data_IF_298100603542
#
_entry.id   IF_298100603542
#
_cell.length_a   1.000
_cell.length_b   1.000
_cell.length_c   1.000
_cell.angle_alpha   90.00
_cell.angle_beta   90.00
_cell.angle_gamma   90.00
#
_symmetry.space_group_name_H-M   'P 1'
#
loop_
_entity.id
_entity.type
_entity.pdbx_description
1 polymer ?
#
# COMPACT_ATOMS: atom_id res chain seq x y z
N UNK A 1 -25.69 -13.52 11.07
CA UNK A 1 -24.37 -12.98 11.54
C UNK A 1 -23.59 -12.68 9.76
N UNK A 2 -24.13 -13.65 8.79
CA UNK A 2 -23.11 -13.61 7.68
C UNK A 2 -23.02 -12.37 6.88
N UNK A 3 -24.15 -11.52 6.88
CA UNK A 3 -24.21 -10.12 6.30
C UNK A 3 -22.71 -9.82 6.97
N UNK A 4 -22.35 -9.28 8.26
CA UNK A 4 -21.04 -8.80 8.62
C UNK A 4 -19.41 -9.50 8.32
N UNK A 5 -19.92 -10.65 8.38
CA UNK A 5 -18.74 -11.17 7.47
C UNK A 5 -18.79 -10.74 5.88
N UNK A 6 -19.57 -10.75 5.20
CA UNK A 6 -20.13 -10.38 4.00
C UNK A 6 -19.08 -8.89 3.65
N UNK A 7 -19.40 -8.16 4.28
CA UNK A 7 -19.23 -6.25 4.41
C UNK A 7 -17.82 -6.70 4.61
N UNK A 8 -17.49 -7.27 5.37
CA UNK A 8 -15.98 -7.38 5.99
C UNK A 8 -15.09 -7.73 4.52
N UNK A 9 -15.20 -8.99 3.85
CA UNK A 9 -15.03 -9.11 2.64
C UNK A 9 -14.92 -8.51 1.40
N UNK A 10 -16.10 -7.60 1.48
CA UNK A 10 -16.00 -6.87 0.53
C UNK A 10 -15.55 -5.86 0.54
N UNK A 11 -15.22 -4.94 1.51
CA UNK A 11 -14.62 -3.41 1.92
C UNK A 11 -12.98 -3.84 1.83
N UNK A 12 -12.43 -5.71 1.82
CA UNK A 12 -11.01 -5.74 1.75
C UNK A 12 -10.33 -5.68 -0.01
N UNK A 13 -11.49 -5.45 -0.95
CA UNK A 13 -11.27 -5.44 -2.18
C UNK A 13 -10.56 -4.21 -2.37
N UNK A 14 -9.22 -4.36 -3.53
CA UNK A 14 -8.51 -3.62 -4.35
C UNK A 14 -9.15 -2.32 -5.69
N UNK A 15 -10.27 -3.25 -5.76
CA UNK A 15 -11.76 -2.53 -6.88
C UNK A 15 -12.72 -2.79 -6.46
N UNK A 16 -13.59 -1.95 -5.91
CA UNK A 16 -14.90 -1.61 -6.25
C UNK A 16 -15.64 -1.25 -7.21
N UNK A 17 -16.77 -1.67 -7.63
CA UNK A 17 -17.81 -1.46 -8.50
C UNK A 17 -18.89 -0.72 -7.74
N UNK A 18 -19.52 -0.09 -8.94
CA UNK A 18 -21.34 0.67 -8.45
C UNK A 18 -21.90 -0.33 -7.62
N UNK A 19 -22.10 -1.58 -8.10
CA UNK A 19 -22.87 -2.68 -7.65
C UNK A 19 -22.48 -3.38 -6.76
N UNK A 20 -20.83 -3.16 -6.44
CA UNK A 20 -20.45 -3.72 -4.97
C UNK A 20 -20.51 -2.77 -3.70
N UNK A 21 -21.03 -1.04 -4.25
CA UNK A 21 -21.33 -0.25 -2.56
C UNK A 21 -22.79 -0.50 -2.56
N UNK A 22 -23.45 -0.62 -4.04
CA UNK A 22 -24.74 -1.13 -3.17
C UNK A 22 -25.03 -2.61 -2.88
N UNK A 23 -24.06 -3.71 -2.67
CA UNK A 23 -24.46 -4.73 -1.59
C UNK A 23 -23.83 -4.05 -0.22
N UNK A 24 -22.59 -3.68 -0.32
CA UNK A 24 -22.16 -2.91 1.11
C UNK A 24 -23.53 -1.94 1.22
N UNK A 25 -24.43 -1.36 0.90
CA UNK A 25 -25.51 -1.00 1.34
C UNK A 25 -26.44 -1.96 1.79
N UNK A 26 -26.91 -2.76 0.81
CA UNK A 26 -27.61 -3.77 1.72
C UNK A 26 -26.72 -5.07 2.96
N UNK A 27 -26.20 -5.16 3.10
CA UNK A 27 -24.84 -5.71 4.23
C UNK A 27 -25.28 -4.74 5.22
N UNK A 28 -24.98 -3.53 5.43
CA UNK A 28 -25.75 -2.52 6.63
C UNK A 28 -27.01 -2.78 6.73
N UNK A 29 -28.13 -2.77 5.47
CA UNK A 29 -29.60 -2.37 6.21
C UNK A 29 -29.66 -4.36 6.95
N UNK A 30 -29.42 -5.24 6.18
CA UNK A 30 -29.34 -6.19 7.15
C UNK A 30 -28.72 -6.52 8.51
N UNK A 31 -27.75 -6.12 8.56
CA UNK A 31 -26.59 -5.95 9.98
C UNK A 31 -27.89 -4.97 10.66
N UNK A 32 -28.37 -4.16 10.51
CA UNK A 32 -29.07 -3.19 11.34
C UNK A 32 -30.59 -3.84 11.88
N UNK A 33 -31.25 -4.61 10.40
CA UNK A 33 -32.47 -5.22 11.11
C UNK A 33 -32.48 -6.33 11.94
N UNK A 34 -30.99 -7.30 11.89
CA UNK A 34 -30.47 -7.76 12.90
C UNK A 34 -29.64 -7.91 14.45
N UNK A 35 -29.04 -6.80 14.45
CA UNK A 35 -28.27 -6.33 15.50
C UNK A 35 -28.91 -6.39 17.25
N UNK A 36 -30.49 -5.95 16.91
CA UNK A 36 -31.21 -5.95 17.92
C UNK A 36 -31.04 -7.42 18.93
N UNK A 37 -31.25 -8.44 18.23
CA UNK A 37 -30.87 -9.94 18.75
C UNK A 37 -29.72 -10.22 19.94
N UNK A 38 -28.68 -9.56 19.10
CA UNK A 38 -27.93 -9.22 19.89
C UNK A 38 -27.91 -8.58 21.54
N UNK A 39 -28.99 -7.55 21.67
CA UNK A 39 -29.01 -6.80 23.23
C UNK A 39 -29.95 -7.98 23.81
N UNK A 40 -30.99 -8.24 22.68
CA UNK A 40 -32.09 -9.10 23.53
C UNK A 40 -31.21 -11.13 24.23
N UNK A 41 -30.22 -11.23 23.94
CA UNK A 41 -29.56 -12.05 24.56
C UNK A 41 -28.03 -12.16 25.84
N UNK A 42 -28.47 -11.87 26.56
CA UNK A 42 -27.73 -11.83 28.09
C UNK A 42 -26.32 -12.65 28.08
N UNK A 43 -27.52 -14.24 27.98
CA UNK A 43 -26.50 -15.22 28.02
C UNK A 43 -25.49 -15.48 27.26
N UNK A 44 -25.17 -14.86 25.89
CA UNK A 44 -24.18 -15.52 24.76
C UNK A 44 -22.96 -14.73 25.35
N UNK A 45 -22.22 -13.85 26.24
CA UNK A 45 -20.73 -13.48 26.15
C UNK A 45 -20.29 -12.57 25.07
N UNK A 46 -21.64 -11.57 24.73
CA UNK A 46 -21.41 -9.97 24.62
C UNK A 46 -21.00 -9.86 25.92
N UNK A 47 -20.47 -8.90 26.14
CA UNK A 47 -20.26 -7.43 26.96
C UNK A 47 -21.63 -6.91 26.85
N UNK A 48 -22.57 -6.60 27.93
CA UNK A 48 -23.71 -5.94 28.32
C UNK A 48 -23.69 -4.75 27.48
N UNK A 49 -23.48 -4.64 26.70
CA UNK A 49 -23.89 -3.41 25.36
C UNK A 49 -25.63 -3.24 25.34
N UNK A 50 -25.65 -1.75 25.89
CA UNK A 50 -26.93 -1.28 26.37
C UNK A 50 -27.55 -0.68 24.40
N UNK A 51 -26.17 -0.34 23.83
CA UNK A 51 -26.88 0.08 22.38
C UNK A 51 -25.40 -0.41 21.70
N UNK A 52 -25.39 -0.09 20.02
CA UNK A 52 -24.41 -0.54 19.29
C UNK A 52 -24.23 0.81 18.63
N UNK A 53 -23.88 2.18 19.51
CA UNK A 53 -23.47 3.38 19.34
C UNK A 53 -21.94 3.26 19.34
N UNK A 54 -21.43 2.28 18.75
CA UNK A 54 -19.93 1.91 18.50
C UNK A 54 -19.23 3.14 17.02
N UNK A 55 -18.33 4.03 17.28
CA UNK A 55 -18.34 4.80 15.82
C UNK A 55 -17.77 3.64 15.27
N UNK A 56 -17.03 2.72 14.98
CA UNK A 56 -16.19 1.79 14.16
C UNK A 56 -17.71 0.97 13.35
N UNK A 57 -18.73 1.05 14.05
CA UNK A 57 -19.99 0.56 12.99
C UNK A 57 -20.73 1.63 12.71
N UNK A 58 -20.88 2.83 13.57
CA UNK A 58 -21.60 4.42 12.53
C UNK A 58 -21.04 4.47 11.11
N UNK A 59 -19.31 4.23 11.27
CA UNK A 59 -18.53 4.77 10.40
C UNK A 59 -18.63 4.27 8.92
N UNK A 60 -19.25 2.90 9.17
CA UNK A 60 -19.68 1.77 8.01
C UNK A 60 -20.69 2.37 7.31
N UNK A 61 -21.41 3.07 7.69
CA UNK A 61 -22.42 3.87 6.88
C UNK A 61 -21.78 4.59 5.37
N UNK A 62 -20.68 4.62 5.95
CA UNK A 62 -20.13 6.21 5.17
C UNK A 62 -19.25 5.64 4.11
N UNK A 63 -18.92 4.14 3.96
CA UNK A 63 -17.83 3.56 3.26
C UNK A 63 -18.35 3.64 1.60
N UNK A 64 -19.53 3.82 1.64
CA UNK A 64 -19.93 4.10 0.10
C UNK A 64 -19.26 4.92 -0.32
N UNK A 65 -19.84 6.25 0.26
CA UNK A 65 -19.81 7.46 0.21
C UNK A 65 -17.95 7.91 0.13
N UNK A 66 -17.52 7.60 1.24
CA UNK A 66 -15.74 7.45 0.97
C UNK A 66 -15.15 6.81 0.04
N UNK A 67 -15.82 5.85 -0.10
CA UNK A 67 -15.59 5.06 -1.18
C UNK A 67 -15.41 5.76 -3.11
N UNK A 68 -16.72 6.74 -2.95
CA UNK A 68 -16.76 7.37 -4.11
C UNK A 68 -15.82 8.50 -4.09
N UNK A 69 -15.49 9.19 -3.01
CA UNK A 69 -14.77 10.37 -3.30
C UNK A 69 -13.39 10.14 -2.69
N UNK A 70 -12.95 9.13 -1.97
CA UNK A 70 -11.90 8.81 -1.74
C UNK A 70 -11.01 7.40 -2.46
N UNK A 71 -11.55 6.28 -3.60
CA UNK A 71 -11.42 5.76 -3.90
C UNK A 71 -11.63 4.43 -2.61
N UNK A 72 -10.95 3.40 -3.16
CA UNK A 72 -11.16 1.83 -3.00
C UNK A 72 -10.28 2.36 -1.38
N UNK A 73 -10.78 1.48 0.39
CA UNK A 73 -10.13 1.75 1.50
C UNK A 73 -8.67 1.78 1.26
N UNK A 74 -8.06 0.86 0.84
CA UNK A 74 -6.96 0.51 0.74
C UNK A 74 -6.07 1.97 0.05
N UNK A 75 -6.87 3.08 -0.31
CA UNK A 75 -6.02 3.94 -0.96
C UNK A 75 -5.72 5.06 0.76
N UNK A 76 -6.68 4.90 0.89
CA UNK A 76 -6.36 5.94 2.35
C UNK A 76 -6.28 5.39 3.70
N UNK A 77 -5.86 4.09 4.20
CA UNK A 77 -5.54 3.00 4.81
C UNK A 77 -4.45 4.48 5.95
N UNK A 78 -4.23 3.67 6.90
CA UNK A 78 -2.92 4.53 8.19
C UNK A 78 -1.71 3.59 7.66
N UNK A 79 -1.77 2.65 7.06
CA UNK A 79 -0.50 1.60 7.26
C UNK A 79 0.46 2.21 6.42
N UNK A 80 0.09 2.92 5.50
CA UNK A 80 1.54 3.81 4.73
C UNK A 80 1.90 4.52 6.07
N UNK A 81 1.31 5.48 6.67
CA UNK A 81 2.08 6.69 7.06
C UNK A 81 2.51 6.06 8.53
N UNK A 82 1.72 5.21 8.99
CA UNK A 82 2.34 4.40 10.20
C UNK A 82 3.83 3.67 9.65
N UNK A 83 3.80 2.76 9.02
CA UNK A 83 5.13 2.62 8.09
C UNK A 83 6.42 3.40 8.18
N UNK A 84 5.70 4.59 7.21
CA UNK A 84 6.32 5.70 6.70
C UNK A 84 7.02 5.99 8.48
N UNK A 85 6.25 6.28 9.11
CA UNK A 85 6.40 6.99 10.75
C UNK A 85 7.87 6.08 11.46
N UNK A 86 7.24 4.59 11.10
CA UNK A 86 8.75 3.42 11.54
C UNK A 86 9.54 4.12 11.33
N UNK A 87 9.87 3.87 9.43
CA UNK A 87 11.09 3.81 9.09
C UNK A 87 11.95 5.00 8.85
N UNK A 88 10.99 6.37 8.73
CA UNK A 88 11.82 7.83 8.99
C UNK A 88 12.05 8.65 9.80
N UNK A 89 11.06 8.17 11.00
CA UNK A 89 11.52 8.80 11.94
C UNK A 89 12.08 8.10 13.69
N UNK A 90 11.41 6.84 13.40
CA UNK A 90 11.77 5.93 14.75
C UNK A 90 12.82 5.46 14.48
N UNK A 91 12.85 4.27 13.55
CA UNK A 91 14.50 4.25 13.28
C UNK A 91 15.94 5.07 12.88
N UNK A 92 15.32 6.28 12.34
CA UNK A 92 16.56 7.32 12.06
C UNK A 92 16.59 8.13 13.62
N UNK A 93 15.93 8.48 13.76
CA UNK A 93 16.19 9.22 15.34
C UNK A 93 17.13 7.96 16.16
N UNK A 94 16.40 6.64 16.25
CA UNK A 94 17.51 5.48 16.95
C UNK A 94 19.17 5.95 16.18
N UNK A 95 19.22 5.61 14.54
CA UNK A 95 20.91 5.96 14.39
C UNK A 95 21.57 6.96 14.75
N UNK A 96 20.68 8.34 14.77
CA UNK A 96 21.16 9.24 15.18
C UNK A 96 21.60 9.59 16.17
N UNK A 97 22.15 10.90 16.41
CA UNK A 97 22.42 11.01 18.16
C UNK A 97 21.46 12.30 18.20
N UNK A 98 20.91 12.44 19.53
CA UNK A 98 19.88 13.64 19.91
C UNK A 98 20.08 14.55 20.30
N UNK A 99 21.19 14.84 20.19
CA UNK A 99 21.61 16.20 19.90
C UNK A 99 21.09 16.68 18.39
N UNK A 100 20.89 18.03 18.42
CA UNK A 100 20.43 18.54 17.08
C UNK A 100 19.89 17.64 15.72
N UNK A 101 19.09 16.76 16.61
CA UNK A 101 18.63 15.56 15.69
C UNK A 101 18.00 15.98 13.90
N UNK A 102 16.89 16.97 14.26
CA UNK A 102 16.21 17.09 12.74
C UNK A 102 17.19 17.35 11.94
N UNK A 103 18.10 18.33 11.79
CA UNK A 103 19.71 17.79 10.52
C UNK A 103 19.82 16.54 10.28
N UNK A 104 20.30 15.74 11.40
CA UNK A 104 20.51 14.73 11.23
C UNK A 104 20.07 13.48 10.33
N UNK A 105 18.95 14.07 10.87
CA UNK A 105 17.54 12.92 10.48
C UNK A 105 16.97 12.99 9.02
N UNK A 106 17.11 14.04 8.47
CA UNK A 106 16.96 14.92 6.94
C UNK A 106 18.34 14.79 6.40
N UNK A 107 19.68 14.78 6.95
CA UNK A 107 21.12 14.38 6.19
C UNK A 107 21.12 12.87 5.56
N UNK A 108 20.19 12.17 6.94
CA UNK A 108 20.45 10.77 6.62
C UNK A 108 19.03 10.02 5.85
N UNK A 109 18.19 10.55 5.73
CA UNK A 109 17.10 10.62 4.66
C UNK A 109 17.46 10.53 3.46
N UNK A 110 18.48 11.53 2.96
CA UNK A 110 19.08 12.14 1.85
C UNK A 110 19.86 11.02 1.68
N UNK A 111 20.71 10.42 2.18
CA UNK A 111 21.74 9.47 1.70
C UNK A 111 21.08 8.11 1.58
N UNK A 112 20.39 7.79 2.30
CA UNK A 112 19.19 6.74 2.04
C UNK A 112 18.66 6.59 0.82
N UNK A 113 18.22 7.62 0.14
CA UNK A 113 17.45 8.17 -0.90
C UNK A 113 18.22 8.10 -2.43
N UNK A 114 19.84 8.95 -1.83
CA UNK A 114 20.96 8.98 -3.14
C UNK A 114 21.51 7.18 -3.21
N UNK A 115 21.72 6.53 -2.24
CA UNK A 115 21.80 5.18 -2.05
C UNK A 115 20.79 4.60 -3.32
N UNK A 116 19.38 4.31 -2.64
CA UNK A 116 18.28 3.60 -3.43
C UNK A 116 18.18 3.94 -4.45
N UNK A 117 18.27 5.28 -5.19
CA UNK A 117 18.53 5.91 -6.52
C UNK A 117 19.48 5.35 -7.40
N UNK A 118 20.76 5.37 -6.79
CA UNK A 118 21.93 5.01 -7.50
C UNK A 118 21.77 3.56 -7.59
N UNK A 119 21.48 2.71 -6.43
CA UNK A 119 20.85 0.96 -6.84
C UNK A 119 20.04 1.05 -7.70
N UNK A 120 19.18 1.54 -7.84
CA UNK A 120 18.07 1.36 -9.36
C UNK A 120 18.78 1.76 -10.15
N UNK A 121 19.96 2.68 -10.15
CA UNK A 121 20.01 2.81 -11.56
C UNK A 121 20.83 2.12 -12.36
N UNK A 122 22.01 1.52 -10.92
CA UNK A 122 23.11 0.25 -11.43
C UNK A 122 22.36 -0.71 -11.97
N UNK A 123 21.11 -1.46 -11.53
CA UNK A 123 20.24 -2.83 -11.82
C UNK A 123 19.93 -2.30 -13.25
N UNK A 124 19.47 -1.35 -13.47
CA UNK A 124 19.24 -1.12 -14.80
C UNK A 124 20.17 -0.95 -15.81
N UNK A 125 21.41 -0.67 -15.12
CA UNK A 125 22.04 -0.54 -16.44
C UNK A 125 22.32 -2.02 -16.42
N UNK A 126 22.81 -2.58 -15.66
CA UNK A 126 23.12 -4.18 -15.86
C UNK A 126 22.11 -5.44 -16.62
N UNK A 127 20.58 -4.62 -16.26
CA UNK A 127 19.96 -5.36 -17.17
C UNK A 127 19.87 -5.01 -18.65
N UNK A 128 19.89 -3.95 -19.03
CA UNK A 128 20.15 -2.90 -20.21
C UNK A 128 21.55 -3.75 -20.80
N UNK A 129 22.97 -4.03 -20.36
CA UNK A 129 23.54 -4.35 -20.60
C UNK A 129 23.79 -5.98 -21.22
N UNK A 130 22.96 -6.94 -19.94
CA UNK A 130 22.83 -8.28 -20.56
C UNK A 130 21.81 -8.59 -21.67
N UNK A 131 21.09 -7.31 -21.72
CA UNK A 131 20.48 -7.52 -23.13
C UNK A 131 20.61 -7.01 -24.36
N UNK A 132 21.78 -6.40 -24.50
CA UNK A 132 22.75 -5.67 -25.16
C UNK A 132 23.88 -6.72 -25.69
N UNK A 133 24.52 -7.65 -24.73
CA UNK A 133 25.24 -8.92 -24.30
C UNK A 133 24.63 -9.95 -25.47
N UNK A 134 23.26 -10.35 -25.30
CA UNK A 134 22.82 -11.25 -26.64
C UNK A 134 22.60 -10.99 -27.63
N UNK A 135 22.54 -9.91 -27.93
CA UNK A 135 22.84 -8.88 -29.48
C UNK A 135 23.93 -8.86 -30.32
N UNK A 136 25.16 -8.69 -29.65
CA UNK A 136 26.58 -8.60 -30.34
C UNK A 136 27.62 -9.77 -29.97
N UNK A 137 27.30 -10.81 -30.26
CA UNK A 137 28.73 -11.64 -30.27
C UNK A 137 29.51 -11.07 -30.94
N UNK A 138 30.74 -10.26 -30.52
CA UNK A 138 32.23 -10.24 -31.19
C UNK A 138 32.82 -8.90 -30.61
N UNK A 139 33.29 -8.99 -29.26
CA UNK A 139 34.66 -8.29 -28.55
C UNK A 139 34.81 -8.86 -27.90
N UNK A 140 35.80 -9.71 -28.81
CA UNK A 140 37.11 -10.12 -28.03
C UNK A 140 38.10 -9.11 -27.38
N UNK A 141 37.88 -8.27 -26.37
CA UNK A 141 38.90 -7.79 -25.62
C UNK A 141 40.08 -7.88 -24.58
N UNK A 142 40.69 -8.46 -24.80
CA UNK A 142 42.34 -8.57 -24.17
C UNK A 142 42.15 -8.36 -22.96
N UNK A 143 42.27 -9.56 -22.01
CA UNK A 143 42.81 -9.17 -20.32
C UNK A 143 44.46 -10.13 -20.86
N UNK A 144 45.28 -9.57 -20.37
CA UNK A 144 46.75 -9.67 -19.81
C UNK A 144 46.70 -11.03 -19.19
N UNK A 145 47.46 -12.12 -19.63
CA UNK A 145 47.36 -13.28 -18.83
C UNK A 145 48.33 -13.37 -17.36
N UNK A 146 47.75 -12.92 -16.75
CA UNK A 146 48.42 -12.78 -14.75
C UNK A 146 48.82 -13.97 -14.40
N UNK A 147 50.33 -14.55 -14.88
CA UNK A 147 50.60 -15.79 -13.95
C UNK A 147 50.16 -16.41 -12.71
N UNK A 148 49.63 -17.18 -12.17
CA UNK A 148 49.44 -18.17 -10.65
C UNK A 148 50.28 -17.40 -9.62
N UNK A 149 49.89 -16.84 -8.96
CA UNK A 149 49.91 -17.79 -7.34
C UNK A 149 49.42 -17.04 -6.17
N UNK A 150 49.05 -18.00 -5.29
CA UNK A 150 48.28 -17.64 -4.03
C UNK A 150 46.71 -17.64 -3.15
N UNK A 151 46.33 -18.18 -3.00
CA UNK A 151 45.66 -18.80 -2.46
C UNK A 151 44.46 -18.21 -1.86
N UNK A 152 43.10 -18.22 -1.31
CA UNK A 152 41.85 -18.04 -0.43
C UNK A 152 41.87 -18.14 0.43
N UNK A 153 41.40 -17.38 1.83
CA UNK A 153 40.72 -17.83 2.60
C UNK A 153 40.11 -16.34 2.97
N UNK A 154 38.89 -15.89 2.71
CA UNK A 154 38.07 -15.14 3.96
C UNK A 154 36.53 -15.46 3.88
N UNK A 155 36.38 -15.87 5.08
CA UNK A 155 35.02 -16.44 5.34
C UNK A 155 33.94 -14.77 5.32
N UNK A 156 33.13 -15.29 4.06
CA UNK A 156 32.25 -13.77 4.38
C UNK A 156 30.46 -14.59 3.84
N UNK A 157 30.66 -15.39 5.06
CA UNK A 157 28.61 -15.67 4.77
C UNK A 157 28.09 -14.76 6.13
N UNK A 158 27.91 -13.97 6.19
CA UNK A 158 26.87 -13.72 7.05
C UNK A 158 26.08 -12.35 6.38
N UNK A 159 26.18 -11.62 5.77
CA UNK A 159 24.95 -10.61 5.55
C UNK A 159 24.10 -10.83 3.78
N UNK A 160 24.11 -11.70 3.35
CA UNK A 160 23.18 -11.86 2.20
C UNK A 160 21.68 -12.14 2.64
N UNK A 161 21.54 -12.11 4.04
CA UNK A 161 20.07 -12.70 4.71
C UNK A 161 18.93 -11.24 5.12
N UNK A 162 19.58 -10.27 4.95
CA UNK A 162 19.00 -9.29 5.68
C UNK A 162 18.54 -8.01 4.02
N UNK A 163 19.26 -7.93 3.49
CA UNK A 163 19.38 -7.19 1.72
C UNK A 163 18.15 -7.73 1.27
N UNK A 164 17.97 -9.61 0.80
CA UNK A 164 17.00 -10.13 -0.43
C UNK A 164 15.35 -9.69 0.08
N UNK A 165 15.12 -9.65 1.72
CA UNK A 165 13.55 -9.32 2.28
C UNK A 165 13.59 -8.04 1.66
N UNK A 166 13.78 -6.93 1.40
CA UNK A 166 13.57 -5.76 0.95
C UNK A 166 13.63 -5.33 -0.12
N UNK A 167 14.37 -6.40 -1.39
CA UNK A 167 13.89 -5.98 -2.41
C UNK A 167 12.52 -6.70 -3.14
N UNK A 168 12.08 -7.68 -2.23
CA UNK A 168 10.86 -8.16 -3.39
C UNK A 168 9.65 -7.68 -2.38
N UNK A 169 9.43 -6.67 -1.72
CA UNK A 169 8.37 -5.89 -1.84
C UNK A 169 7.95 -4.82 -2.49
N UNK A 170 8.75 -4.76 -3.45
CA UNK A 170 8.69 -3.12 -4.12
C UNK A 170 7.84 -3.42 -5.87
N UNK A 171 8.18 -4.80 -6.00
CA UNK A 171 7.15 -5.42 -7.13
C UNK A 171 6.21 -4.13 -7.66
N UNK A 172 6.37 -2.86 -8.64
CA UNK A 172 5.10 -1.92 -8.93
C UNK A 172 4.73 -2.65 -10.21
N UNK A 173 3.98 -3.02 -10.19
CA UNK A 173 3.53 -3.37 -11.99
C UNK A 173 2.95 -2.16 -12.72
N UNK A 174 3.78 -2.22 -13.32
CA UNK A 174 3.50 -0.73 -14.61
C UNK A 174 1.95 -1.15 -15.07
N UNK A 175 1.47 -0.05 -15.09
CA UNK A 175 0.26 0.38 -15.83
C UNK A 175 0.35 0.62 -17.55
N UNK A 176 0.28 0.12 -18.12
CA UNK A 176 0.51 0.20 -19.60
C UNK A 176 -0.96 1.06 -19.67
N UNK A 177 -1.11 2.22 -20.62
CA UNK A 177 -1.61 3.51 -20.90
C UNK A 177 -2.19 2.54 -22.62
N UNK A 178 -3.15 2.50 -22.57
CA UNK A 178 -3.86 2.38 -23.85
C UNK A 178 -4.51 3.45 -24.04
N UNK A 179 -3.90 3.62 -25.24
CA UNK A 179 -4.73 5.15 -25.94
C UNK A 179 -5.95 4.65 -26.33
N UNK A 180 -6.88 5.41 -25.52
CA UNK A 180 -8.34 5.44 -26.32
C UNK A 180 -8.64 6.38 -26.98
N UNK A 181 -9.31 6.92 -28.43
CA UNK A 181 -9.57 7.92 -29.12
C UNK A 181 -10.55 8.76 -28.53
N UNK A 182 -10.62 10.16 -28.32
CA UNK A 182 -11.35 10.87 -27.72
C UNK A 182 -12.31 11.46 -29.21
N UNK A 183 -13.76 10.90 -28.81
CA UNK A 183 -14.38 11.35 -29.19
C UNK A 183 -15.29 12.35 -28.34
N UNK A 184 -14.97 13.96 -28.75
CA UNK A 184 -16.02 14.81 -27.80
C UNK A 184 -17.91 14.57 -28.40
N UNK A 185 -18.06 14.70 -27.11
CA UNK A 185 -20.11 15.33 -27.24
C UNK A 185 -20.16 15.98 -26.34
N UNK A 186 -20.27 16.85 -25.96
CA UNK A 186 -20.76 17.94 -24.76
C UNK A 186 -22.01 17.47 -24.66
N UNK A 187 -22.40 17.64 -23.23
CA UNK A 187 -24.22 18.14 -22.27
C UNK A 187 -23.78 18.88 -21.23
N UNK A 188 -24.48 19.68 -21.51
CA UNK A 188 -25.13 20.50 -20.50
C UNK A 188 -24.97 20.29 -19.02
N UNK A 189 -24.88 21.62 -18.52
CA UNK A 189 -25.22 21.69 -16.72
C UNK A 189 -26.04 21.26 -16.23
N UNK A 190 -26.17 20.73 -15.20
CA UNK A 190 -27.67 20.55 -14.01
C UNK A 190 -26.82 20.71 -12.49
N UNK A 191 -26.98 21.78 -12.01
CA UNK A 191 -26.83 21.94 -10.44
C UNK A 191 -28.06 21.41 -9.50
N UNK A 192 -27.28 20.37 -9.09
CA UNK A 192 -27.81 19.15 -8.02
C UNK A 192 -27.82 20.05 -6.69
N UNK A 193 -29.24 20.21 -6.27
CA UNK A 193 -29.27 20.73 -4.68
C UNK A 193 -29.24 19.80 -4.13
N UNK A 194 -28.57 19.53 -2.79
CA UNK A 194 -28.60 18.33 -1.59
C UNK A 194 -30.27 18.17 -1.08
N UNK A 195 -31.02 16.91 -0.66
CA UNK A 195 -31.62 17.06 0.22
C UNK A 195 -31.41 17.19 1.76
N UNK A 196 -31.71 17.14 2.29
CA UNK A 196 -31.36 17.58 4.30
C UNK A 196 -31.76 16.18 4.54
N UNK A 197 -30.59 15.87 5.26
CA UNK A 197 -30.75 14.31 6.36
C UNK A 197 -31.18 14.69 7.61
N UNK A 198 -32.18 14.44 8.60
CA UNK A 198 -32.71 14.40 9.48
C UNK A 198 -31.72 13.60 10.64
N UNK A 199 -31.16 13.86 11.67
CA UNK A 199 -30.81 12.92 12.32
C UNK A 199 -31.77 12.38 13.35
N UNK A 200 -31.55 11.22 13.58
CA UNK A 200 -32.16 10.06 14.23
C UNK A 200 -30.90 9.42 15.35
#
# INVERSE_FOLDING_TARGET
MHAELDFIFHAGWKTLGEDDLEHMANFNQIYHDNKDAFLQTPQHGGREQQHFNIPKLHARHHFPDNIHWLGAPYNYSTEISECCHIEIAKKVYKATNPKDYMQQMLLWLTRQEKIYLRGILLQWQLQNWSHNFDADQQFDMFLPQVDEEQDVVLDAERESSSTLSLIQAKQIIPVTRSKAQTKANETSHAVATWPHYSHQ
#
